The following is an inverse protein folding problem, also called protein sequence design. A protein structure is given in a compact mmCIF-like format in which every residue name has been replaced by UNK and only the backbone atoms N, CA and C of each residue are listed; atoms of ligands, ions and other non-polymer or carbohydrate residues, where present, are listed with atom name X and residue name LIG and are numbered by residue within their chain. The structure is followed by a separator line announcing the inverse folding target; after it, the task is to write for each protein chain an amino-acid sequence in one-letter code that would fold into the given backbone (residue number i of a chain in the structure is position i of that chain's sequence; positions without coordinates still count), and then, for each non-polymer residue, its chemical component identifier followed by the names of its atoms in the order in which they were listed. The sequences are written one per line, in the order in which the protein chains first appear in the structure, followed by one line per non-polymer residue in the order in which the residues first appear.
data_IF_785789483100
#
_entry.id   IF_785789483100
#
_cell.length_a   1.000
_cell.length_b   1.000
_cell.length_c   1.000
_cell.angle_alpha   90.00
_cell.angle_beta   90.00
_cell.angle_gamma   90.00
#
_symmetry.space_group_name_H-M   'P 1'
#
loop_
_entity.id
_entity.type
_entity.pdbx_description
1 polymer ?
#
# COMPACT_ATOMS: atom_id res chain seq x y z
N UNK A 1 3.41 -3.74 -19.15
CA UNK A 1 1.90 -4.00 -19.60
C UNK A 1 0.92 -4.68 -19.44
N UNK A 2 0.64 -6.51 -19.00
CA UNK A 2 -0.31 -7.18 -18.78
C UNK A 2 -0.56 -6.61 -17.06
N UNK A 3 0.25 -6.63 -16.31
CA UNK A 3 0.66 -6.71 -14.52
C UNK A 3 -0.04 -5.07 -14.72
N UNK A 4 0.75 -3.96 -15.57
CA UNK A 4 -0.31 -2.97 -15.51
C UNK A 4 -1.56 -2.48 -15.65
N UNK A 5 -1.74 -3.80 -16.29
CA UNK A 5 -3.51 -3.59 -16.44
C UNK A 5 -4.41 -4.34 -15.40
N UNK A 6 -3.77 -5.22 -14.84
CA UNK A 6 -4.07 -5.80 -13.27
C UNK A 6 -4.26 -4.60 -12.27
N UNK A 7 -3.04 -4.27 -12.07
CA UNK A 7 -2.77 -3.17 -10.94
C UNK A 7 -3.84 -1.77 -11.66
N UNK A 8 -4.20 -1.32 -12.23
CA UNK A 8 -5.29 -0.17 -13.09
C UNK A 8 -6.64 -0.66 -13.12
N UNK A 9 -6.88 -2.26 -12.86
CA UNK A 9 -8.10 -2.50 -12.36
C UNK A 9 -8.88 -2.67 -13.98
N UNK A 10 -8.17 -2.70 -15.08
CA UNK A 10 -8.15 -2.74 -16.15
C UNK A 10 -9.08 -4.52 -16.26
N UNK A 11 -7.87 -5.23 -15.81
CA UNK A 11 -8.95 -6.67 -15.38
C UNK A 11 -8.79 -6.83 -13.97
N UNK A 12 -10.20 -7.56 -13.19
CA UNK A 12 -10.42 -7.26 -12.26
C UNK A 12 -10.05 -8.45 -11.30
N UNK A 13 -10.28 -8.07 -9.97
CA UNK A 13 -10.87 -9.22 -8.93
C UNK A 13 -11.46 -10.35 -9.60
N UNK A 14 -11.27 -11.47 -9.15
CA UNK A 14 -12.07 -12.60 -9.40
C UNK A 14 -12.69 -12.78 -10.66
N UNK A 15 -12.54 -11.91 -12.16
CA UNK A 15 -12.82 -12.00 -13.27
C UNK A 15 -10.93 -12.90 -13.70
N UNK A 16 -11.67 -13.81 -15.16
CA UNK A 16 -10.29 -14.20 -15.79
C UNK A 16 -9.91 -13.12 -16.91
N UNK A 17 -8.50 -13.24 -16.65
CA UNK A 17 -7.57 -12.72 -18.26
C UNK A 17 -7.99 -12.76 -19.32
N UNK A 18 -7.95 -12.17 -20.04
CA UNK A 18 -7.59 -12.82 -21.40
C UNK A 18 -6.97 -14.49 -22.00
N UNK A 19 -7.04 -14.57 -22.77
CA UNK A 19 -6.64 -16.17 -22.86
C UNK A 19 -5.04 -15.78 -23.87
N UNK A 20 -4.48 -17.06 -23.67
CA UNK A 20 -2.95 -16.85 -23.78
C UNK A 20 -3.01 -16.42 -25.62
N UNK A 21 -3.81 -16.64 -26.45
CA UNK A 21 -4.35 -16.60 -27.58
C UNK A 21 -4.31 -15.07 -27.86
N UNK A 22 -5.28 -14.92 -27.36
CA UNK A 22 -6.00 -13.04 -27.64
C UNK A 22 -4.91 -12.24 -26.35
N UNK A 23 -3.94 -12.83 -25.23
CA UNK A 23 -2.89 -11.68 -25.29
C UNK A 23 -1.67 -11.65 -26.04
N UNK A 24 -1.17 -12.49 -27.13
CA UNK A 24 -0.47 -12.46 -28.44
C UNK A 24 -1.11 -11.64 -29.12
N UNK A 25 -2.45 -11.77 -29.50
CA UNK A 25 -3.08 -10.55 -30.12
C UNK A 25 -2.87 -8.94 -29.68
N UNK A 26 -3.32 -8.65 -28.69
CA UNK A 26 -3.42 -7.52 -28.23
C UNK A 26 -1.78 -6.95 -27.67
N UNK A 27 -0.87 -7.45 -27.85
CA UNK A 27 0.60 -7.44 -27.23
C UNK A 27 1.13 -7.74 -28.25
N UNK A 28 1.23 -8.29 -29.62
CA UNK A 28 1.74 -8.59 -30.34
C UNK A 28 3.06 -9.26 -30.26
N UNK A 29 3.24 -9.77 -29.42
CA UNK A 29 4.09 -10.78 -28.72
C UNK A 29 3.80 -12.45 -28.97
N UNK A 30 5.07 -13.36 -28.93
CA UNK A 30 4.82 -14.57 -28.76
C UNK A 30 4.25 -15.29 -28.06
N UNK A 31 3.52 -16.28 -28.26
CA UNK A 31 3.03 -17.18 -27.04
C UNK A 31 3.65 -17.82 -25.52
N UNK A 32 5.32 -17.78 -26.08
CA UNK A 32 6.31 -18.08 -24.91
C UNK A 32 6.20 -16.65 -24.20
N UNK A 33 6.68 -15.71 -24.68
CA UNK A 33 6.48 -14.46 -23.92
C UNK A 33 5.12 -14.42 -22.92
N UNK A 34 4.15 -14.54 -22.93
CA UNK A 34 2.76 -14.30 -22.54
C UNK A 34 2.73 -15.19 -21.53
N UNK A 35 3.21 -16.59 -21.65
CA UNK A 35 3.48 -17.43 -20.77
C UNK A 35 4.15 -17.03 -19.23
N UNK A 36 5.27 -16.84 -20.29
CA UNK A 36 6.58 -16.64 -19.45
C UNK A 36 6.19 -15.19 -17.87
N UNK A 37 5.11 -14.28 -19.06
CA UNK A 37 4.57 -13.35 -18.17
C UNK A 37 3.59 -13.58 -17.52
N UNK A 38 2.86 -14.48 -17.26
CA UNK A 38 1.97 -15.06 -16.69
C UNK A 38 2.15 -15.89 -15.26
N UNK A 39 3.21 -16.61 -15.82
CA UNK A 39 4.00 -17.52 -14.68
C UNK A 39 4.71 -16.42 -13.72
N UNK A 40 5.66 -15.29 -14.34
CA UNK A 40 5.84 -14.40 -13.63
C UNK A 40 4.62 -13.83 -12.53
N UNK A 41 3.70 -13.19 -12.98
CA UNK A 41 2.64 -12.95 -12.40
C UNK A 41 1.56 -13.96 -11.09
N UNK A 42 1.98 -15.26 -11.50
CA UNK A 42 1.35 -16.46 -10.80
C UNK A 42 2.05 -15.99 -9.86
N UNK A 43 3.59 -16.42 -9.58
CA UNK A 43 4.97 -16.31 -8.56
C UNK A 43 4.90 -15.26 -7.60
N UNK A 44 4.13 -14.23 -8.44
CA UNK A 44 3.83 -12.52 -7.98
C UNK A 44 2.46 -12.88 -7.07
N UNK A 45 1.38 -13.50 -7.39
CA UNK A 45 0.32 -13.42 -6.40
C UNK A 45 -0.47 -12.65 -7.17
N UNK A 46 -0.24 -12.08 -8.54
CA UNK A 46 -1.39 -11.14 -9.28
C UNK A 46 -2.60 -12.30 -9.58
N UNK A 47 -2.03 -13.56 -10.46
CA UNK A 47 -3.16 -14.38 -10.90
C UNK A 47 -2.99 -15.77 -10.40
N UNK A 48 -4.21 -16.75 -10.55
CA UNK A 48 -4.29 -18.10 -10.27
C UNK A 48 -4.47 -18.74 -11.46
N UNK A 49 -3.61 -19.42 -12.02
CA UNK A 49 -3.88 -20.45 -13.32
C UNK A 49 -4.75 -21.67 -12.87
N UNK A 50 -6.00 -21.59 -13.27
CA UNK A 50 -6.74 -23.28 -13.00
C UNK A 50 -6.88 -24.19 -14.33
N UNK A 51 -6.57 -25.40 -14.41
CA UNK A 51 -6.67 -26.11 -15.92
C UNK A 51 -7.82 -26.00 -16.09
N UNK A 52 -8.16 -25.57 -17.32
CA UNK A 52 -9.74 -25.76 -18.42
C UNK A 52 -10.71 -24.19 -17.58
N UNK A 53 -10.46 -23.88 -16.83
CA UNK A 53 -11.20 -22.64 -16.14
C UNK A 53 -10.55 -20.94 -16.13
N UNK A 54 -9.22 -21.43 -16.84
CA UNK A 54 -8.27 -19.46 -17.56
C UNK A 54 -7.67 -19.30 -16.47
N UNK A 55 -6.98 -18.28 -16.72
CA UNK A 55 -6.36 -17.50 -15.50
C UNK A 55 -7.35 -16.51 -14.77
N UNK A 56 -7.64 -16.49 -13.48
CA UNK A 56 -7.84 -15.42 -12.99
C UNK A 56 -7.42 -14.23 -12.10
N UNK A 57 -7.70 -13.36 -12.15
CA UNK A 57 -6.53 -12.22 -11.18
C UNK A 57 -7.24 -12.28 -9.80
N UNK A 58 -6.45 -12.77 -9.00
CA UNK A 58 -6.45 -12.91 -7.14
C UNK A 58 -6.34 -11.76 -6.42
N UNK A 59 -5.28 -10.80 -7.35
CA UNK A 59 -5.00 -9.19 -6.74
C UNK A 59 -4.45 -8.61 -7.48
N UNK A 60 -4.98 -7.45 -6.96
CA UNK A 60 -4.09 -6.05 -8.38
C UNK A 60 -3.69 -5.30 -7.08
N UNK A 61 -2.85 -5.74 -5.74
CA UNK A 61 -2.06 -4.83 -5.11
C UNK A 61 -0.67 -5.26 -5.16
N UNK A 62 0.21 -4.62 -5.11
CA UNK A 62 1.89 -4.36 -5.39
C UNK A 62 1.98 -5.08 -3.78
N UNK A 63 1.09 -5.59 -3.21
CA UNK A 63 1.79 -5.95 -2.01
C UNK A 63 2.10 -7.41 -1.52
N UNK A 64 1.42 -8.40 -2.24
CA UNK A 64 1.20 -9.49 -2.75
C UNK A 64 2.46 -10.10 -2.57
N UNK A 65 3.20 -9.70 -3.31
CA UNK A 65 4.73 -10.08 -3.36
C UNK A 65 5.66 -10.32 -1.82
N UNK A 66 5.18 -9.61 -0.64
CA UNK A 66 6.30 -8.68 0.20
C UNK A 66 5.54 -9.62 1.69
N UNK A 67 5.22 -10.50 1.51
CA UNK A 67 4.52 -11.40 3.01
C UNK A 67 3.54 -12.33 2.30
N UNK A 68 3.88 -13.57 2.84
CA UNK A 68 3.40 -14.89 2.71
C UNK A 68 1.49 -14.55 3.86
N UNK A 69 2.02 -13.12 4.37
CA UNK A 69 1.26 -12.50 5.25
C UNK A 69 -0.09 -11.62 4.77
N UNK A 70 -1.46 -12.38 4.89
CA UNK A 70 -2.84 -11.29 4.23
C UNK A 70 -2.20 -10.06 4.83
N UNK A 71 -2.04 -8.91 3.76
CA UNK A 71 -2.41 -7.30 4.55
C UNK A 71 -3.19 -7.12 5.14
N UNK A 72 -2.98 -6.69 6.64
CA UNK A 72 -3.90 -6.19 7.43
C UNK A 72 -5.08 -5.61 7.08
N UNK A 73 -5.48 -4.93 5.70
CA UNK A 73 -6.55 -3.99 4.96
C UNK A 73 -7.46 -5.61 4.68
N UNK A 74 -6.55 -6.56 4.03
CA UNK A 74 -7.16 -7.79 3.21
C UNK A 74 -8.13 -8.58 4.50
N UNK A 75 -7.52 -8.46 5.39
CA UNK A 75 -7.65 -9.83 6.59
C UNK A 75 -9.17 -8.95 7.27
N UNK A 76 -8.78 -7.34 7.47
CA UNK A 76 -10.41 -6.74 7.78
C UNK A 76 -11.24 -6.82 6.93
N UNK A 77 -11.25 -6.40 5.60
CA UNK A 77 -11.94 -6.90 4.53
C UNK A 77 -12.25 -8.26 4.19
N UNK A 78 -12.00 -9.77 4.41
CA UNK A 78 -12.23 -10.61 4.82
C UNK A 78 -13.47 -11.19 5.75
N UNK A 79 -13.30 -10.23 7.09
CA UNK A 79 -14.04 -10.02 7.69
C UNK A 79 -15.22 -9.71 7.50
N UNK A 80 -15.50 -9.39 6.35
CA UNK A 80 -16.81 -8.13 6.36
C UNK A 80 -16.68 -6.96 6.74
N UNK A 81 -15.99 -6.44 7.21
CA UNK A 81 -15.61 -4.96 7.41
C UNK A 81 -15.44 -3.78 6.28
N UNK A 82 -15.83 -3.05 6.28
CA UNK A 82 -15.64 -1.60 5.24
C UNK A 82 -14.59 -0.42 5.48
N UNK A 83 -13.88 -0.70 4.82
CA UNK A 83 -12.21 0.15 5.01
C UNK A 83 -12.30 1.43 3.87
N UNK A 84 -12.59 3.14 4.66
CA UNK A 84 -12.69 4.05 3.96
C UNK A 84 -11.42 4.73 4.85
N UNK A 85 -11.06 5.89 3.31
CA UNK A 85 -9.65 6.20 3.64
C UNK A 85 -9.80 8.00 2.59
N UNK A 86 -9.02 8.70 3.67
CA UNK A 86 -9.17 10.16 3.30
C UNK A 86 -8.01 10.50 3.45
N UNK A 87 -7.22 11.74 3.09
CA UNK A 87 -6.34 12.41 3.08
C UNK A 87 -6.39 13.87 3.04
N UNK A 88 -5.95 14.17 4.53
CA UNK A 88 -6.57 14.70 5.21
C UNK A 88 -5.39 16.21 4.85
N UNK A 89 -4.28 16.35 4.84
CA UNK A 89 -3.24 17.19 4.23
C UNK A 89 -1.78 16.24 3.42
N UNK A 90 -1.67 17.15 2.48
CA UNK A 90 -0.11 17.08 1.63
C UNK A 90 0.39 18.21 1.86
N UNK A 91 1.83 18.36 2.92
CA UNK A 91 2.50 19.08 3.20
C UNK A 91 4.25 18.75 2.41
N UNK A 92 4.70 20.13 1.64
CA UNK A 92 5.60 20.52 1.63
C UNK A 92 7.02 20.87 2.85
N UNK A 93 7.43 19.79 3.31
CA UNK A 93 7.92 19.89 4.57
C UNK A 93 9.53 20.47 4.26
N UNK A 94 10.27 21.10 5.07
CA UNK A 94 11.57 21.55 5.15
C UNK A 94 12.04 20.48 6.49
N UNK A 95 13.10 19.71 6.50
CA UNK A 95 13.03 18.75 7.61
C UNK A 95 14.30 18.89 8.88
N UNK A 96 13.75 18.93 10.19
CA UNK A 96 15.04 19.76 10.86
C UNK A 96 15.95 18.65 10.61
N UNK A 97 17.13 19.35 10.66
CA UNK A 97 18.58 18.74 10.68
C UNK A 97 18.81 17.02 11.65
N UNK A 98 18.04 17.70 12.48
CA UNK A 98 18.45 16.40 13.72
C UNK A 98 17.19 15.46 13.35
N UNK A 99 16.58 15.67 12.83
CA UNK A 99 15.32 14.86 12.57
C UNK A 99 15.63 13.48 11.67
N UNK A 100 14.90 12.27 12.18
CA UNK A 100 15.22 10.85 11.02
C UNK A 100 14.64 11.04 9.66
N UNK A 101 13.81 12.01 9.77
CA UNK A 101 13.13 12.34 8.20
C UNK A 101 14.27 13.08 7.52
N UNK A 102 15.18 13.85 8.69
CA UNK A 102 16.78 14.55 7.13
C UNK A 102 17.40 13.62 6.83
N UNK A 103 17.54 12.50 8.08
CA UNK A 103 18.63 11.18 7.65
C UNK A 103 18.28 10.76 6.72
N UNK A 104 16.66 10.76 6.07
CA UNK A 104 16.49 9.70 5.25
C UNK A 104 16.30 10.76 3.72
N UNK A 105 15.58 11.31 3.94
CA UNK A 105 15.29 12.42 2.64
C UNK A 105 15.67 13.98 2.17
N UNK A 106 16.93 14.25 3.39
CA UNK A 106 17.72 15.39 3.00
C UNK A 106 16.80 16.76 3.83
N UNK A 107 17.31 17.30 3.17
CA UNK A 107 16.52 18.85 3.44
C UNK A 107 15.16 18.80 3.69
N UNK A 108 14.40 18.53 2.81
CA UNK A 108 13.32 18.40 1.91
C UNK A 108 12.34 17.29 1.74
N UNK A 109 11.23 16.56 2.24
CA UNK A 109 10.61 16.04 1.40
C UNK A 109 8.45 16.04 1.89
N UNK A 110 8.04 15.29 0.79
CA UNK A 110 6.51 15.48 0.81
C UNK A 110 6.02 14.85 2.52
N UNK A 111 4.98 15.35 3.02
CA UNK A 111 4.54 14.43 4.36
C UNK A 111 3.00 14.35 4.03
N UNK A 112 2.35 13.27 4.19
CA UNK A 112 1.05 12.74 3.45
C UNK A 112 0.37 12.38 5.06
N UNK A 113 -1.04 13.35 5.39
CA UNK A 113 -1.38 12.94 6.50
C UNK A 113 -2.94 11.94 5.94
N UNK A 114 -2.80 10.97 6.65
CA UNK A 114 -4.69 10.31 6.79
C UNK A 114 -5.38 10.00 7.40
N UNK A 115 -6.18 9.52 7.31
CA UNK A 115 -7.13 9.07 8.43
C UNK A 115 -7.78 7.50 7.62
N UNK A 116 -7.89 6.65 8.12
CA UNK A 116 -8.39 5.13 7.93
C UNK A 116 -9.60 5.21 8.61
N UNK A 117 -10.59 4.93 8.00
CA UNK A 117 -12.24 4.39 8.78
C UNK A 117 -11.76 3.47 8.45
N UNK A 118 -12.67 2.70 9.79
CA UNK A 118 -13.30 1.25 9.95
C UNK A 118 -14.63 1.09 10.28
N UNK A 119 -15.41 0.58 9.28
CA UNK A 119 -17.34 0.91 9.48
C UNK A 119 -17.42 1.96 9.72
N UNK A 120 -16.86 2.96 9.11
CA UNK A 120 -17.00 4.29 9.46
C UNK A 120 -16.74 5.07 10.83
N UNK A 121 -15.97 4.56 11.42
CA UNK A 121 -14.93 4.70 12.83
C UNK A 121 -14.04 5.11 12.47
N UNK A 122 -13.47 6.23 13.07
CA UNK A 122 -11.87 6.32 12.99
C UNK A 122 -10.68 5.53 13.50
N UNK A 123 -10.33 4.86 12.86
CA UNK A 123 -9.45 3.84 13.20
C UNK A 123 -7.83 3.74 12.91
N UNK A 124 -7.22 4.59 12.00
CA UNK A 124 -6.01 4.38 11.85
C UNK A 124 -5.47 5.96 11.18
N UNK A 125 -4.47 6.76 12.21
CA UNK A 125 -3.59 7.95 11.43
C UNK A 125 -2.66 7.76 11.29
N UNK A 126 -2.15 7.99 9.85
CA UNK A 126 -1.50 7.77 9.14
C UNK A 126 -0.35 8.95 8.89
N UNK A 127 0.77 8.99 9.06
CA UNK A 127 1.47 10.05 8.97
C UNK A 127 2.89 9.48 7.74
N UNK A 128 3.02 9.95 6.19
CA UNK A 128 3.58 9.65 5.66
C UNK A 128 4.99 10.36 5.24
N UNK A 129 6.17 10.11 5.04
CA UNK A 129 7.39 10.97 4.33
C UNK A 129 8.25 10.13 3.36
N UNK A 130 8.06 11.01 2.46
CA UNK A 130 8.34 10.16 0.87
C UNK A 130 9.41 10.92 0.16
N UNK A 131 10.25 10.66 -0.78
CA UNK A 131 10.90 11.55 -1.52
C UNK A 131 9.84 13.30 -2.01
N UNK A 132 10.51 14.31 -2.39
CA UNK A 132 10.00 15.64 -2.47
C UNK A 132 9.15 15.24 -3.59
N UNK A 133 8.45 15.71 -3.49
CA UNK A 133 7.61 15.89 -5.31
C UNK A 133 6.66 17.58 -4.95
N UNK A 134 7.37 18.43 -5.68
CA UNK A 134 6.50 19.58 -6.05
C UNK A 134 4.99 19.78 -6.35
N UNK A 135 4.67 18.66 -7.50
CA UNK A 135 3.58 18.49 -7.91
C UNK A 135 2.55 18.08 -7.07
N UNK A 136 3.04 17.28 -5.77
CA UNK A 136 1.82 16.23 -5.18
C UNK A 136 0.82 17.10 -4.24
N UNK A 137 -0.80 16.80 -4.81
CA UNK A 137 -1.63 17.98 -4.09
C UNK A 137 -2.39 16.40 -3.74
N UNK A 138 -3.47 17.10 -2.84
CA UNK A 138 -4.28 16.07 -1.95
C UNK A 138 -5.31 15.37 -3.34
N UNK A 139 -5.61 16.67 -4.30
CA UNK A 139 -6.52 16.03 -5.54
C UNK A 139 -5.60 14.88 -6.53
N UNK A 140 -4.67 15.60 -7.09
CA UNK A 140 -3.83 14.51 -7.50
C UNK A 140 -3.96 13.04 -7.23
N UNK A 141 -3.56 13.03 -5.30
CA UNK A 141 -2.93 12.29 -4.79
C UNK A 141 -4.23 11.15 -4.39
N UNK A 142 -5.48 11.58 -4.22
CA UNK A 142 -6.88 11.04 -4.17
C UNK A 142 -7.30 10.01 -5.56
N UNK A 143 -6.63 10.98 -6.78
CA UNK A 143 -6.65 9.82 -8.07
C UNK A 143 -6.09 8.58 -7.66
N UNK A 144 -5.21 8.53 -6.96
CA UNK A 144 -4.33 7.00 -7.17
C UNK A 144 -5.07 5.96 -6.19
N UNK A 145 -4.52 4.84 -6.09
CA UNK A 145 -5.29 3.71 -5.73
C UNK A 145 -4.97 3.78 -3.93
N UNK A 146 -3.43 4.09 -4.08
CA UNK A 146 -2.65 3.86 -3.02
C UNK A 146 -1.65 4.69 -3.19
N UNK A 147 -0.69 5.26 -1.81
CA UNK A 147 0.67 5.49 -2.09
C UNK A 147 1.79 4.62 -2.71
N UNK A 148 1.40 3.88 -2.72
CA UNK A 148 2.09 2.69 -3.18
C UNK A 148 2.04 2.81 -4.70
N UNK A 149 1.14 2.69 -5.00
CA UNK A 149 0.44 2.88 -6.51
C UNK A 149 1.31 4.49 -7.18
N UNK A 150 1.03 5.49 -6.38
CA UNK A 150 1.49 6.99 -6.80
C UNK A 150 3.27 6.47 -7.02
N UNK A 151 3.78 5.88 -5.70
CA UNK A 151 5.11 5.38 -5.85
C UNK A 151 5.65 4.86 -7.45
N UNK A 152 5.11 3.53 -7.54
CA UNK A 152 4.94 2.66 -8.66
C UNK A 152 5.25 3.56 -10.23
N UNK A 153 3.99 4.32 -9.84
CA UNK A 153 3.85 5.05 -11.62
C UNK A 153 5.00 6.35 -11.64
N UNK A 154 5.75 5.96 -10.31
CA UNK A 154 6.85 7.18 -9.90
C UNK A 154 8.70 6.25 -10.82
N UNK A 155 7.90 5.09 -11.09
CA UNK A 155 9.00 4.07 -11.27
C UNK A 155 9.97 3.80 -9.73
N UNK A 156 9.26 3.69 -8.80
CA UNK A 156 9.45 3.26 -7.60
C UNK A 156 9.35 2.26 -7.47
N UNK A 157 10.09 1.13 -7.20
CA UNK A 157 9.62 -0.20 -7.20
C UNK A 157 9.78 -0.74 -5.82
N UNK A 158 9.04 -1.08 -4.63
CA UNK A 158 8.71 -1.51 -3.50
C UNK A 158 9.33 -2.95 -3.55
N UNK A 159 10.81 -3.17 -2.77
CA UNK A 159 11.32 -4.41 -2.32
C UNK A 159 10.62 -4.99 -0.88
N UNK A 160 10.80 -3.69 -0.33
CA UNK A 160 10.83 -4.39 1.05
C UNK A 160 10.26 -3.46 2.18
N UNK A 161 9.55 -3.93 3.08
CA UNK A 161 9.26 -3.40 4.95
C UNK A 161 9.99 -3.92 5.61
N UNK A 162 10.07 -2.65 6.71
CA UNK A 162 10.45 -3.17 7.91
C UNK A 162 9.60 -2.17 9.61
N UNK A 163 8.58 -3.48 9.56
CA UNK A 163 7.78 -2.29 10.81
C UNK A 163 8.41 -2.43 12.68
N UNK A 164 8.12 -1.47 13.08
CA UNK A 164 8.56 -1.56 14.17
C UNK A 164 7.08 -0.84 15.06
N UNK A 165 6.75 -1.80 16.04
CA UNK A 165 5.66 -1.42 16.48
C UNK A 165 6.26 -0.77 18.04
N UNK A 166 5.11 -0.10 18.90
CA UNK A 166 5.36 0.95 19.95
C UNK A 166 4.38 1.06 20.56
N UNK A 167 4.02 1.81 21.79
CA UNK A 167 3.36 2.38 22.68
C UNK A 167 3.80 3.56 23.07
N UNK A 168 2.99 4.65 22.69
CA UNK A 168 3.20 5.98 22.67
C UNK A 168 1.95 6.29 23.72
N UNK A 169 2.11 7.51 24.18
CA UNK A 169 1.14 8.52 24.46
C UNK A 169 0.96 9.35 22.92
N UNK A 170 -0.60 9.33 23.39
CA UNK A 170 -1.18 10.17 21.97
C UNK A 170 -1.19 11.70 22.44
N UNK A 171 -0.39 12.31 21.25
CA UNK A 171 -0.69 13.68 20.98
C UNK A 171 -2.50 14.23 21.11
N UNK A 172 -2.39 15.32 21.45
CA UNK A 172 -4.07 15.95 21.77
C UNK A 172 -4.87 15.68 20.53
N UNK A 173 -3.76 16.34 18.78
CA UNK A 173 -4.46 15.99 17.97
C UNK A 173 -4.82 14.65 17.37
N UNK A 174 -4.18 13.61 17.67
CA UNK A 174 -4.11 12.34 17.52
C UNK A 174 -5.24 12.00 17.87
N UNK A 175 -5.66 11.69 19.41
CA UNK A 175 -6.34 11.45 20.13
C UNK A 175 -7.80 12.25 20.18
N UNK A 176 -8.12 13.54 18.96
CA UNK A 176 -9.19 14.34 19.03
C UNK A 176 -9.44 12.84 17.32
N UNK A 177 -8.90 13.41 16.54
CA UNK A 177 -9.11 12.73 15.66
C UNK A 177 -9.06 10.87 15.09
N UNK A 178 -9.28 10.40 16.22
CA UNK A 178 -9.01 9.23 16.42
C UNK A 178 -10.31 8.57 17.10
N UNK A 179 -10.39 9.58 18.01
CA UNK A 179 -11.97 9.74 19.12
C UNK A 179 -11.48 8.54 20.27
N UNK A 180 -10.18 9.17 20.67
CA UNK A 180 -9.63 8.10 21.79
C UNK A 180 -10.33 8.53 23.07
N UNK A 181 -10.71 7.65 23.64
CA UNK A 181 -11.12 7.73 25.48
C UNK A 181 -9.87 8.03 25.99
N UNK A 182 -8.57 7.18 26.02
CA UNK A 182 -7.34 6.82 26.75
C UNK A 182 -6.11 8.01 25.56
N UNK A 183 -5.20 8.12 26.49
CA UNK A 183 -3.89 8.98 25.59
C UNK A 183 -2.69 7.76 25.24
N UNK A 184 -3.32 6.95 25.92
CA UNK A 184 -1.99 5.66 24.96
C UNK A 184 -2.73 4.92 23.53
N UNK A 185 -1.79 4.72 22.77
CA UNK A 185 -2.53 3.90 21.51
C UNK A 185 -0.96 2.91 21.11
N UNK A 186 -1.08 2.20 20.22
CA UNK A 186 -0.44 1.70 19.57
C UNK A 186 -0.02 1.98 17.94
N UNK A 187 1.46 2.45 18.42
CA UNK A 187 2.16 2.97 17.06
C UNK A 187 2.90 1.92 16.22
N UNK A 188 3.04 2.21 14.80
CA UNK A 188 3.78 1.48 14.19
C UNK A 188 4.34 2.22 13.12
N UNK A 189 5.98 2.39 13.12
CA UNK A 189 6.78 2.94 12.09
C UNK A 189 7.17 2.04 11.59
N UNK A 190 7.24 2.28 10.02
CA UNK A 190 7.32 1.58 8.74
C UNK A 190 8.40 2.54 7.63
N UNK A 191 9.61 1.72 7.40
CA UNK A 191 9.91 2.04 6.47
C UNK A 191 9.92 1.35 5.13
N UNK A 192 9.89 1.68 4.00
CA UNK A 192 9.49 0.99 2.79
C UNK A 192 10.84 1.45 1.86
N UNK A 193 11.01 0.34 1.36
CA UNK A 193 12.61 0.43 0.74
C UNK A 193 12.44 -0.26 -1.07
N UNK A 194 13.30 0.44 -1.94
CA UNK A 194 13.00 -0.05 -3.34
C UNK A 194 14.28 -0.89 -3.44
N UNK A 195 14.52 -1.07 -4.58
CA UNK A 195 15.34 -1.85 -5.11
C UNK A 195 16.83 -1.62 -5.03
N UNK A 196 17.22 -0.58 -4.76
CA UNK A 196 18.58 -0.29 -4.38
C UNK A 196 18.52 0.00 -2.77
N UNK A 197 17.22 -0.67 -2.13
CA UNK A 197 17.96 -0.49 -0.64
C UNK A 197 17.72 1.36 -0.34
N UNK A 198 17.00 2.19 -0.78
CA UNK A 198 17.06 2.67 -0.63
C UNK A 198 15.41 2.99 0.48
N UNK A 199 15.55 3.84 1.29
CA UNK A 199 14.13 4.12 2.29
C UNK A 199 13.17 5.54 1.61
N UNK A 200 12.33 4.59 0.47
CA UNK A 200 11.34 5.13 -0.02
C UNK A 200 10.12 5.56 0.74
N UNK A 201 9.55 5.43 2.00
CA UNK A 201 9.03 5.62 2.56
C UNK A 201 9.28 5.82 4.11
N UNK A 202 9.46 6.54 4.98
CA UNK A 202 9.21 6.68 6.02
C UNK A 202 7.58 6.88 6.63
N UNK A 203 6.67 6.02 7.58
CA UNK A 203 5.58 6.35 7.66
C UNK A 203 5.40 5.91 9.11
N UNK A 204 4.55 6.86 9.78
CA UNK A 204 4.20 6.21 11.31
C UNK A 204 2.33 5.95 11.64
N UNK A 205 1.84 4.86 11.79
CA UNK A 205 0.47 4.69 12.17
C UNK A 205 -0.08 4.32 13.40
N UNK A 206 -0.82 5.11 13.51
CA UNK A 206 -1.15 5.34 15.37
C UNK A 206 -2.76 4.55 15.28
N UNK A 207 -2.92 3.17 16.12
CA UNK A 207 -4.04 2.67 16.01
C UNK A 207 -4.92 2.89 16.98
N UNK A 208 -6.36 3.23 17.01
CA UNK A 208 -7.34 2.66 17.63
C UNK A 208 -7.68 1.79 18.08
N UNK A 209 -7.05 0.99 19.07
CA UNK A 209 -7.39 -0.61 19.37
C UNK A 209 -8.88 -0.83 19.87
N UNK A 210 -9.35 0.12 20.43
CA UNK A 210 -10.40 0.07 20.99
C UNK A 210 -11.76 -0.31 19.94
N UNK A 211 -11.20 0.30 18.96
CA UNK A 211 -12.31 -0.07 17.52
C UNK A 211 -12.18 -1.25 16.91
N UNK A 212 -10.65 -1.77 16.80
CA UNK A 212 -10.01 -2.98 16.12
C UNK A 212 -8.77 -3.28 16.66
N UNK A 213 -8.66 -4.56 17.22
CA UNK A 213 -7.07 -5.13 17.32
C UNK A 213 -6.26 -5.19 16.01
N UNK A 214 -5.22 -4.72 16.44
CA UNK A 214 -4.42 -5.33 14.83
C UNK A 214 -3.86 -6.81 15.17
N UNK A 215 -4.20 -7.04 14.48
CA UNK A 215 -4.04 -8.59 13.94
C UNK A 215 -2.91 -9.18 12.90
N UNK A 216 -1.84 -9.76 12.76
CA UNK A 216 -0.97 -10.31 11.55
C UNK A 216 -1.45 -11.72 11.97
N UNK A 217 -1.56 -12.61 10.45
CA UNK A 217 -1.31 -13.65 10.23
C UNK A 217 -0.48 -14.18 9.56
N UNK A 218 0.18 -15.62 9.95
CA UNK A 218 1.32 -16.26 9.18
C UNK A 218 0.71 -17.55 8.76
N UNK A 219 0.80 -18.13 7.37
CA UNK A 219 0.86 -19.11 7.22
C UNK A 219 2.17 -20.17 7.45
N UNK A 220 2.63 -20.79 7.44
CA UNK A 220 3.68 -21.99 7.67
C UNK A 220 3.43 -23.03 6.82
#
# INVERSE_FOLDING_TARGET
MLKQKILNNEYKIDENIPTERELEQEFGVSKITIRKAIEILESEGYVEKKSGKGTKVISNSLFNKLSKAESFSSILLSKGHKLSKETISIEKIINDTSSQVFSIFGEKCSKITRMYYLDSKPYIFFTHYIPFDENLTVESFNNESSLYMYLYRRNINITRFEDEFFIEESELEVSKALNLDKDILLGRKRKTYDESDNIVELSFARYNTEVQNYVIKYEI
#
